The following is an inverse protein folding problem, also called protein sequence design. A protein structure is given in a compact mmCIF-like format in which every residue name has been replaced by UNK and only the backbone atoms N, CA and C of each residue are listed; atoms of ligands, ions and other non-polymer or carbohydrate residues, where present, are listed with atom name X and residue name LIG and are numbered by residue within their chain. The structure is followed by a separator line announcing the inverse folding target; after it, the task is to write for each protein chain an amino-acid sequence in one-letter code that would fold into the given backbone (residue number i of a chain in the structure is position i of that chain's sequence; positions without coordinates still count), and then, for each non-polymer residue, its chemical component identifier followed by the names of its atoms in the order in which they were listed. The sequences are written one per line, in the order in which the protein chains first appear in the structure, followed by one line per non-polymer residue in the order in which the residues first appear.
data_IF_998781955125
#
_entry.id   IF_998781955125
#
_cell.length_a   1.000
_cell.length_b   1.000
_cell.length_c   1.000
_cell.angle_alpha   90.00
_cell.angle_beta   90.00
_cell.angle_gamma   90.00
#
_symmetry.space_group_name_H-M   'P 1'
#
loop_
_entity.id
_entity.type
_entity.pdbx_description
1 polymer ?
#
# COMPACT_ATOMS: atom_id res chain seq x y z
N UNK A 1 55.18 30.64 -70.56
CA UNK A 1 53.77 30.09 -70.42
C UNK A 1 53.46 29.61 -69.27
N UNK A 2 53.29 29.20 -68.07
CA UNK A 2 53.09 28.63 -67.19
C UNK A 2 51.44 28.40 -66.64
N UNK A 3 51.19 27.22 -67.10
CA UNK A 3 49.39 26.73 -66.18
C UNK A 3 49.91 27.04 -64.55
N UNK A 4 49.37 27.51 -64.08
CA UNK A 4 48.56 26.75 -62.54
C UNK A 4 47.85 26.10 -62.78
N UNK A 5 47.67 25.41 -62.02
CA UNK A 5 45.94 24.10 -61.69
C UNK A 5 46.04 24.25 -59.87
N UNK A 6 44.95 24.62 -60.37
CA UNK A 6 44.48 25.03 -58.81
C UNK A 6 43.68 23.84 -58.29
N UNK A 7 44.67 23.18 -57.35
CA UNK A 7 43.30 21.96 -56.68
C UNK A 7 42.06 22.57 -55.84
N UNK A 8 41.08 22.60 -56.44
CA UNK A 8 40.20 22.97 -55.23
C UNK A 8 39.59 21.31 -54.20
N UNK A 9 40.27 21.86 -53.12
CA UNK A 9 40.46 20.47 -51.97
C UNK A 9 38.78 21.23 -51.51
N UNK A 10 38.19 19.36 -52.01
CA UNK A 10 36.62 19.36 -51.39
C UNK A 10 36.62 18.82 -49.90
N UNK A 11 36.37 19.92 -49.37
CA UNK A 11 35.63 19.50 -47.39
C UNK A 11 34.74 18.73 -47.62
N UNK A 12 34.49 17.58 -47.72
CA UNK A 12 33.30 16.75 -47.00
C UNK A 12 33.51 17.02 -45.50
N UNK A 13 32.50 17.78 -45.29
CA UNK A 13 31.94 17.81 -43.86
C UNK A 13 30.95 16.38 -43.29
N UNK A 14 31.66 15.83 -42.80
CA UNK A 14 31.13 14.00 -42.43
C UNK A 14 29.91 14.69 -41.62
N UNK A 15 28.59 14.46 -41.78
CA UNK A 15 27.54 14.90 -40.44
C UNK A 15 27.38 13.58 -39.51
N UNK A 16 27.97 13.58 -38.45
CA UNK A 16 27.56 12.54 -37.24
C UNK A 16 26.20 12.85 -37.15
N UNK A 17 25.56 11.44 -37.27
CA UNK A 17 24.11 11.53 -36.85
C UNK A 17 24.07 11.97 -35.06
N UNK A 18 23.67 12.90 -34.90
CA UNK A 18 23.59 12.98 -32.99
C UNK A 18 22.23 12.01 -32.66
N UNK A 19 22.72 10.99 -32.08
CA UNK A 19 22.02 9.92 -30.88
C UNK A 19 20.94 10.66 -30.44
N UNK A 20 19.90 11.20 -30.28
CA UNK A 20 18.99 11.44 -29.34
C UNK A 20 18.85 10.56 -28.26
N UNK A 21 19.67 10.37 -27.33
CA UNK A 21 18.88 9.60 -26.34
C UNK A 21 18.21 9.76 -25.37
N UNK A 22 17.43 9.39 -25.96
CA UNK A 22 16.47 9.41 -25.23
C UNK A 22 16.21 9.07 -24.05
N UNK A 23 16.22 9.95 -22.77
CA UNK A 23 16.08 9.15 -21.06
C UNK A 23 14.60 8.16 -21.28
N UNK A 24 15.02 7.55 -21.21
CA UNK A 24 13.94 6.35 -20.77
C UNK A 24 13.32 6.46 -19.44
N UNK A 25 12.45 7.29 -19.76
CA UNK A 25 11.82 8.10 -18.22
C UNK A 25 10.95 6.33 -17.60
N UNK A 26 12.03 5.29 -16.82
CA UNK A 26 11.23 4.46 -16.27
C UNK A 26 10.22 4.58 -15.56
N UNK A 27 8.88 4.75 -15.76
CA UNK A 27 7.51 4.81 -14.78
C UNK A 27 7.78 4.29 -13.35
N UNK A 28 8.66 4.64 -12.71
CA UNK A 28 8.77 3.94 -11.11
C UNK A 28 7.14 4.09 -10.78
N UNK A 29 7.45 2.69 -11.06
CA UNK A 29 5.79 2.45 -10.12
C UNK A 29 5.73 2.41 -8.56
N UNK A 30 5.48 3.59 -8.28
CA UNK A 30 5.65 3.76 -6.73
C UNK A 30 4.67 2.71 -5.93
N UNK A 31 5.60 2.29 -5.51
CA UNK A 31 5.30 1.03 -4.61
C UNK A 31 3.78 1.80 -3.68
N UNK A 32 3.14 1.53 -3.67
CA UNK A 32 1.74 2.20 -2.86
C UNK A 32 1.99 1.65 -1.57
N UNK A 33 2.79 2.79 -0.51
CA UNK A 33 2.75 2.62 0.68
C UNK A 33 1.68 2.00 1.67
N UNK A 34 2.46 0.79 2.03
CA UNK A 34 1.33 -0.19 2.95
C UNK A 34 1.14 0.82 4.77
N UNK A 35 0.15 1.19 4.46
CA UNK A 35 -0.73 1.83 6.02
C UNK A 35 -0.88 0.42 7.13
N UNK A 36 -0.47 0.81 8.29
CA UNK A 36 -0.28 0.15 9.23
C UNK A 36 -1.25 0.43 10.38
N UNK A 37 -2.11 -0.39 10.78
CA UNK A 37 -2.89 0.29 11.63
C UNK A 37 -2.78 -0.74 13.07
N UNK A 38 -2.95 -0.07 14.22
CA UNK A 38 -2.95 -0.97 15.48
C UNK A 38 -4.54 -0.96 15.99
N UNK A 39 -4.88 -2.08 16.36
CA UNK A 39 -6.10 -2.60 16.56
C UNK A 39 -6.01 -3.44 17.72
N UNK A 40 -6.46 -2.64 18.59
CA UNK A 40 -6.69 -2.98 20.54
C UNK A 40 -7.96 -3.83 20.70
N UNK A 41 -7.82 -4.82 20.75
CA UNK A 41 -9.73 -5.48 21.59
C UNK A 41 -9.52 -6.08 22.88
N UNK A 42 -10.89 -5.10 23.41
CA UNK A 42 -11.02 -5.40 25.08
C UNK A 42 -12.79 -6.01 24.54
N UNK A 43 -13.23 -6.19 26.03
CA UNK A 43 -14.72 -7.08 25.94
C UNK A 43 -15.56 -6.03 25.86
N UNK A 44 -15.60 -5.46 24.85
CA UNK A 44 -16.50 -5.69 23.73
C UNK A 44 -16.25 -4.44 22.93
N UNK A 45 -15.25 -4.19 22.50
CA UNK A 45 -14.60 -2.52 22.43
C UNK A 45 -13.38 -3.10 21.16
N UNK A 46 -13.30 -2.37 19.77
CA UNK A 46 -12.21 -2.37 19.48
C UNK A 46 -11.56 -0.52 19.21
N UNK A 47 -10.29 -0.32 19.80
CA UNK A 47 -10.01 0.97 19.75
C UNK A 47 -8.81 0.76 18.30
N UNK A 48 -8.92 1.58 17.42
CA UNK A 48 -7.95 1.84 16.75
C UNK A 48 -7.55 3.12 16.67
N UNK A 49 -6.21 2.59 16.15
CA UNK A 49 -4.79 3.84 16.12
C UNK A 49 -5.29 5.10 15.18
N UNK A 50 -5.82 4.48 13.65
CA UNK A 50 -6.81 5.35 13.11
C UNK A 50 -7.84 5.00 12.53
N UNK A 51 -8.57 5.42 12.02
CA UNK A 51 -10.14 5.23 11.75
C UNK A 51 -10.20 4.97 10.07
N UNK A 52 -8.99 5.56 9.37
CA UNK A 52 -8.91 5.76 8.22
C UNK A 52 -7.78 6.40 7.74
N UNK A 53 -8.20 5.34 6.31
CA UNK A 53 -6.18 5.20 5.60
C UNK A 53 -6.49 5.27 4.41
N UNK A 54 -5.43 5.78 3.42
CA UNK A 54 -5.60 5.56 1.56
C UNK A 54 -6.54 4.07 1.56
N UNK A 55 -6.66 4.25 0.06
CA UNK A 55 -6.95 3.41 -0.38
C UNK A 55 -5.60 2.63 -0.42
N UNK A 56 -6.02 0.84 -0.74
CA UNK A 56 -4.31 -0.01 -0.80
C UNK A 56 -4.31 -0.71 0.03
N UNK A 57 -3.32 -1.41 -0.31
CA UNK A 57 -2.76 -2.12 1.05
C UNK A 57 -2.85 -1.53 2.63
N UNK A 58 -3.47 -1.92 3.57
CA UNK A 58 -3.58 -2.29 5.02
C UNK A 58 -2.99 -2.80 5.94
N UNK A 59 -2.18 -2.68 6.78
CA UNK A 59 -1.91 -3.60 7.60
C UNK A 59 -2.44 -3.47 9.00
N UNK A 60 -3.26 -4.40 9.41
CA UNK A 60 -4.00 -4.59 10.62
C UNK A 60 -3.22 -5.57 11.69
N UNK A 61 -2.94 -4.90 12.71
CA UNK A 61 -1.97 -4.85 13.95
C UNK A 61 -2.72 -5.54 15.04
N UNK A 62 -3.83 -6.50 15.59
CA UNK A 62 -4.89 -6.70 16.42
C UNK A 62 -3.81 -7.24 17.42
N UNK A 63 -4.18 -6.81 18.60
CA UNK A 63 -3.98 -7.08 20.36
C UNK A 63 -5.02 -7.19 20.96
N UNK A 64 -5.03 -8.49 21.38
CA UNK A 64 -5.96 -9.07 22.45
C UNK A 64 -5.03 -8.39 23.92
N UNK A 65 -5.97 -7.02 24.28
CA UNK A 65 -6.23 -6.95 25.84
C UNK A 65 -7.05 -7.27 26.67
N UNK A 66 -7.88 -7.71 25.96
CA UNK A 66 -9.07 -8.43 27.21
C UNK A 66 -9.07 -9.87 27.48
N UNK A 67 -9.59 -10.26 28.15
CA UNK A 67 -9.59 -11.30 29.06
C UNK A 67 -9.92 -12.18 28.19
N UNK A 68 -11.35 -12.29 27.48
CA UNK A 68 -12.04 -13.26 26.54
C UNK A 68 -10.41 -13.46 25.20
N UNK A 69 -10.99 -14.79 24.77
CA UNK A 69 -10.38 -14.47 23.27
C UNK A 69 -11.41 -13.94 22.14
N UNK A 70 -10.72 -13.11 21.21
CA UNK A 70 -11.12 -12.41 20.31
C UNK A 70 -10.26 -12.62 19.22
N UNK A 71 -11.39 -12.10 17.84
CA UNK A 71 -10.77 -12.16 16.41
C UNK A 71 -10.63 -10.50 16.09
N UNK A 72 -10.45 -10.63 14.74
CA UNK A 72 -10.78 -9.12 14.06
C UNK A 72 -10.89 -10.01 12.35
N UNK A 73 -11.93 -9.25 12.20
CA UNK A 73 -12.54 -9.50 10.43
C UNK A 73 -12.79 -8.39 10.24
N UNK A 74 -12.57 -7.73 8.91
CA UNK A 74 -12.84 -7.02 7.80
C UNK A 74 -12.52 -7.28 6.82
N UNK A 75 -13.36 -6.86 5.86
CA UNK A 75 -13.14 -6.85 3.99
C UNK A 75 -13.25 -7.89 3.53
N UNK A 76 -13.76 -8.97 4.08
CA UNK A 76 -13.86 -10.41 4.13
C UNK A 76 -12.54 -11.71 4.45
N UNK A 77 -11.78 -10.84 4.80
CA UNK A 77 -10.99 -11.76 5.75
C UNK A 77 -10.92 -11.32 7.34
N UNK A 78 -10.22 -12.61 8.32
CA UNK A 78 -10.17 -12.08 9.58
C UNK A 78 -8.93 -12.86 10.18
N UNK A 79 -8.38 -12.50 11.24
CA UNK A 79 -7.63 -13.22 11.85
C UNK A 79 -7.80 -15.01 12.45
N UNK A 80 -6.77 -15.20 12.79
CA UNK A 80 -7.70 -16.52 14.01
C UNK A 80 -7.50 -16.03 15.19
N UNK A 81 -8.31 -16.38 15.91
CA UNK A 81 -8.93 -16.18 17.37
C UNK A 81 -7.95 -16.21 18.38
N UNK A 82 -7.21 -15.14 19.44
CA UNK A 82 -6.01 -15.32 20.04
C UNK A 82 -6.40 -14.95 21.40
N UNK A 83 -5.85 -15.03 22.29
CA UNK A 83 -6.72 -14.92 23.71
C UNK A 83 -5.78 -14.06 24.19
N UNK A 84 -5.74 -13.37 25.36
CA UNK A 84 -5.47 -11.90 26.11
C UNK A 84 -3.65 -12.08 26.16
N UNK A 85 -3.26 -10.76 25.79
CA UNK A 85 -1.86 -10.76 25.79
C UNK A 85 -1.12 -10.77 24.15
N UNK A 86 -1.73 -11.88 23.46
CA UNK A 86 -1.58 -11.89 22.05
C UNK A 86 -1.50 -10.84 21.09
N UNK A 87 -0.84 -10.96 19.71
CA UNK A 87 -1.00 -10.10 18.49
C UNK A 87 -0.40 -11.05 17.36
N UNK A 88 -1.33 -10.72 16.71
CA UNK A 88 -1.57 -11.29 15.12
C UNK A 88 -1.54 -10.23 13.82
N UNK A 89 -1.07 -10.14 12.97
CA UNK A 89 -1.36 -9.03 11.61
C UNK A 89 -2.00 -9.58 10.91
N UNK A 90 -3.43 -8.80 10.16
CA UNK A 90 -3.82 -9.14 9.24
C UNK A 90 -3.44 -8.06 7.50
N UNK A 91 -3.16 -8.42 6.69
CA UNK A 91 -3.09 -7.47 5.71
C UNK A 91 -3.98 -8.07 4.41
N UNK A 92 -4.95 -6.61 4.63
CA UNK A 92 -5.74 -6.64 3.70
C UNK A 92 -5.45 -5.59 2.49
N UNK A 93 -6.12 -5.71 1.18
CA UNK A 93 -6.41 -4.73 0.13
C UNK A 93 -7.60 -3.98 0.28
N UNK A 94 -7.68 -2.30 0.68
CA UNK A 94 -9.14 -1.74 0.71
C UNK A 94 -9.50 -1.22 -0.63
N UNK A 95 -10.42 -1.13 -1.47
CA UNK A 95 -11.04 -0.13 -2.32
C UNK A 95 -11.41 0.83 -1.00
N UNK A 96 -11.62 2.28 -1.86
CA UNK A 96 -12.52 3.27 -1.32
C UNK A 96 -13.59 2.69 -1.31
N UNK A 97 -13.99 3.30 0.23
CA UNK A 97 -15.23 3.18 0.63
C UNK A 97 -15.31 2.83 2.53
N UNK A 98 -16.43 2.64 2.80
CA UNK A 98 -16.37 2.16 4.07
C UNK A 98 -16.04 0.94 4.42
N UNK A 99 -16.09 0.05 5.65
CA UNK A 99 -15.38 -1.05 5.62
C UNK A 99 -15.90 -1.52 7.26
N UNK A 100 -17.11 -2.47 7.40
CA UNK A 100 -17.23 -2.84 8.60
C UNK A 100 -16.85 -3.84 8.98
N UNK A 101 -16.11 -3.63 10.46
CA UNK A 101 -14.99 -4.42 10.98
C UNK A 101 -15.90 -4.96 12.15
N UNK A 102 -15.32 -6.18 12.92
CA UNK A 102 -15.98 -7.24 13.96
C UNK A 102 -15.26 -8.22 14.38
N UNK A 103 -15.70 -8.65 15.70
CA UNK A 103 -14.68 -9.68 16.44
C UNK A 103 -16.18 -10.79 15.76
N UNK A 104 -15.73 -11.95 15.46
CA UNK A 104 -16.61 -13.35 15.06
C UNK A 104 -16.48 -13.71 16.29
N UNK A 105 -16.46 -13.92 17.33
CA UNK A 105 -16.44 -15.03 18.19
C UNK A 105 -17.71 -14.80 18.83
N UNK A 106 -18.39 -15.76 19.13
CA UNK A 106 -20.02 -15.88 19.98
C UNK A 106 -20.19 -14.59 19.66
N UNK A 107 -20.83 -14.10 20.79
CA UNK A 107 -22.07 -12.91 20.91
C UNK A 107 -21.21 -11.54 20.16
N UNK A 108 -19.68 -11.25 20.68
CA UNK A 108 -19.02 -10.42 21.04
C UNK A 108 -19.36 -9.11 19.90
N UNK A 109 -19.99 -9.08 18.61
CA UNK A 109 -20.74 -7.88 17.73
C UNK A 109 -21.79 -7.91 18.33
N UNK A 110 -22.76 -8.45 18.84
CA UNK A 110 -24.19 -7.92 19.44
C UNK A 110 -23.55 -7.13 20.69
N UNK A 111 -22.93 -7.46 21.63
CA UNK A 111 -22.08 -6.58 22.69
C UNK A 111 -21.78 -5.01 22.66
N UNK A 112 -21.82 -5.00 20.63
CA UNK A 112 -20.56 -3.46 20.34
C UNK A 112 -19.39 -3.94 19.87
N UNK A 113 -18.56 -4.87 19.76
CA UNK A 113 -17.66 -5.41 19.42
C UNK A 113 -17.27 -5.42 18.03
N UNK A 114 -17.90 -4.20 17.54
CA UNK A 114 -17.30 -3.87 15.80
C UNK A 114 -17.59 -2.42 15.13
N UNK A 115 -17.46 -2.14 13.98
CA UNK A 115 -17.06 -0.72 13.88
C UNK A 115 -16.92 -0.55 12.41
N UNK A 116 -16.54 0.99 11.80
CA UNK A 116 -16.04 0.93 10.43
C UNK A 116 -14.53 1.22 10.27
N UNK A 117 -14.45 1.46 9.11
CA UNK A 117 -12.84 1.84 8.97
C UNK A 117 -13.44 2.35 7.53
N UNK A 118 -12.42 3.73 6.91
CA UNK A 118 -13.13 4.36 6.12
C UNK A 118 -11.90 4.12 5.43
N UNK A 119 -11.81 3.62 3.93
CA UNK A 119 -10.47 3.67 2.56
C UNK A 119 -11.21 5.04 2.12
N UNK A 120 -10.00 5.87 2.07
CA UNK A 120 -10.20 6.99 1.03
C UNK A 120 -9.72 7.45 -0.56
#
# INVERSE_FOLDING_TARGET
MKRFLVLAGVCTVAAVPFFALSPFAGARLAAQAKTSVTVTGTEYKFKLSRKSAPHGTVVFKFVNKGVLKHDFAIAGKKTKVIKHGKSITLTVTLKKGKHPFKCTVDSHAKFGMKGVFTST
#
